data_IF_034280592432
#
_entry.id   IF_034280592432
#
_cell.length_a   1.000
_cell.length_b   1.000
_cell.length_c   1.000
_cell.angle_alpha   90.00
_cell.angle_beta   90.00
_cell.angle_gamma   90.00
#
_symmetry.space_group_name_H-M   'P 1'
#
loop_
_entity.id
_entity.type
_entity.pdbx_description
1 polymer ?
#
# COMPACT_ATOMS: atom_id res chain seq x y z
N UNK A 1 44.32 -25.80 -46.62
CA UNK A 1 43.73 -27.09 -46.86
C UNK A 1 41.84 -27.12 -46.47
N UNK A 2 40.91 -26.30 -47.16
CA UNK A 2 40.16 -26.64 -48.35
C UNK A 2 39.15 -28.11 -47.46
N UNK A 3 37.87 -28.33 -47.50
CA UNK A 3 36.76 -28.46 -47.84
C UNK A 3 35.26 -27.90 -47.12
N UNK A 4 34.45 -27.15 -47.81
CA UNK A 4 33.57 -26.76 -48.48
C UNK A 4 32.81 -28.03 -48.63
N UNK A 5 31.41 -27.71 -48.45
CA UNK A 5 30.07 -27.97 -48.90
C UNK A 5 29.08 -28.28 -47.89
N UNK A 6 28.00 -28.74 -47.53
CA UNK A 6 26.84 -27.94 -48.62
C UNK A 6 25.54 -27.45 -47.57
N UNK A 7 24.82 -26.93 -48.44
CA UNK A 7 23.35 -26.54 -48.78
C UNK A 7 22.74 -27.07 -49.10
N UNK A 8 20.98 -27.28 -48.12
CA UNK A 8 20.14 -27.97 -48.70
C UNK A 8 18.91 -26.97 -47.94
N UNK A 9 18.12 -26.37 -48.83
CA UNK A 9 16.85 -25.49 -49.01
C UNK A 9 16.04 -26.86 -49.02
N UNK A 10 15.24 -26.54 -48.16
CA UNK A 10 13.86 -27.18 -48.10
C UNK A 10 12.59 -26.22 -47.97
N UNK A 11 11.73 -25.97 -49.21
CA UNK A 11 10.99 -25.16 -49.79
C UNK A 11 9.64 -26.11 -48.81
N UNK A 12 8.71 -25.79 -47.96
CA UNK A 12 7.74 -26.20 -47.77
C UNK A 12 6.08 -25.55 -47.91
N UNK A 13 5.39 -25.92 -49.26
CA UNK A 13 4.34 -25.06 -49.49
C UNK A 13 3.05 -24.79 -48.23
N UNK A 14 3.00 -23.71 -48.60
CA UNK A 14 1.47 -23.42 -47.45
C UNK A 14 0.51 -23.30 -48.42
N UNK A 15 -0.68 -24.37 -47.74
CA UNK A 15 -2.11 -24.35 -48.22
C UNK A 15 -3.18 -23.73 -47.20
N UNK A 16 -3.86 -22.92 -48.00
CA UNK A 16 -5.15 -21.90 -47.15
C UNK A 16 -6.43 -22.96 -47.69
N UNK A 17 -6.73 -23.11 -46.96
CA UNK A 17 -7.99 -23.44 -46.85
C UNK A 17 -8.98 -22.14 -46.22
N UNK A 18 -9.70 -21.69 -46.92
CA UNK A 18 -10.74 -20.93 -47.19
C UNK A 18 -12.15 -21.62 -46.73
N UNK A 19 -12.90 -21.50 -45.77
CA UNK A 19 -14.36 -21.59 -45.90
C UNK A 19 -14.77 -20.54 -45.61
N UNK A 20 -15.98 -20.42 -46.92
CA UNK A 20 -17.03 -19.23 -46.90
C UNK A 20 -18.61 -19.90 -46.10
N UNK A 21 -19.29 -18.97 -45.67
CA UNK A 21 -20.29 -18.65 -45.24
C UNK A 21 -21.41 -18.48 -45.90
N UNK A 22 -22.32 -19.07 -46.17
CA UNK A 22 -23.36 -18.18 -47.47
C UNK A 22 -24.50 -17.29 -46.77
N UNK A 23 -24.87 -16.02 -47.17
CA UNK A 23 -25.53 -15.12 -47.58
C UNK A 23 -27.01 -15.92 -47.36
N UNK A 24 -28.11 -14.92 -46.65
CA UNK A 24 -29.89 -15.82 -46.57
C UNK A 24 -30.18 -14.05 -46.98
N UNK A 25 -30.76 -14.14 -47.93
CA UNK A 25 -31.55 -12.94 -48.37
C UNK A 25 -32.97 -12.79 -47.83
N UNK A 26 -33.65 -11.56 -47.86
CA UNK A 26 -34.65 -11.46 -47.54
C UNK A 26 -35.90 -11.42 -48.01
N UNK A 27 -37.28 -12.63 -47.72
CA UNK A 27 -38.74 -12.25 -47.83
C UNK A 27 -39.54 -11.55 -47.55
N UNK A 28 -40.00 -10.70 -48.50
CA UNK A 28 -41.36 -10.00 -48.46
C UNK A 28 -42.62 -10.36 -47.90
N UNK A 29 -43.27 -10.18 -47.39
CA UNK A 29 -44.88 -9.68 -47.47
C UNK A 29 -45.57 -10.13 -46.43
N UNK A 30 -46.61 -9.26 -46.37
CA UNK A 30 -47.91 -9.68 -45.73
C UNK A 30 -48.48 -8.45 -44.48
N UNK A 31 -48.95 -7.23 -44.90
CA UNK A 31 -49.50 -6.53 -44.44
C UNK A 31 -51.18 -7.08 -43.45
N UNK A 32 -51.56 -6.60 -42.28
CA UNK A 32 -52.73 -6.85 -41.90
C UNK A 32 -52.90 -5.83 -40.79
N UNK A 33 -53.39 -4.50 -40.62
CA UNK A 33 -54.24 -3.94 -39.85
C UNK A 33 -54.59 -4.52 -38.56
N UNK A 34 -54.57 -3.84 -37.37
CA UNK A 34 -55.41 -4.63 -36.51
C UNK A 34 -54.89 -3.40 -34.99
N UNK A 35 -56.12 -2.69 -34.66
CA UNK A 35 -56.44 -1.44 -33.51
C UNK A 35 -55.83 -1.64 -32.55
N UNK A 36 -55.62 -0.46 -32.00
CA UNK A 36 -55.15 0.37 -31.11
C UNK A 36 -56.00 -0.24 -29.26
N UNK A 37 -54.98 -0.83 -28.49
CA UNK A 37 -55.34 -0.69 -27.07
C UNK A 37 -54.61 -0.01 -26.61
N UNK A 38 -54.66 1.39 -25.80
CA UNK A 38 -54.03 1.97 -24.72
C UNK A 38 -54.12 1.31 -23.53
N UNK A 39 -52.63 0.73 -22.84
CA UNK A 39 -52.64 0.34 -21.84
C UNK A 39 -51.40 1.29 -20.76
N UNK A 40 -52.08 1.39 -19.92
CA UNK A 40 -51.25 2.86 -19.24
C UNK A 40 -50.40 2.53 -18.92
N UNK A 41 -49.10 3.56 -18.67
CA UNK A 41 -47.67 4.36 -17.88
C UNK A 41 -47.71 3.42 -16.86
N UNK A 42 -47.33 2.11 -17.13
CA UNK A 42 -46.36 2.27 -15.24
C UNK A 42 -45.33 3.44 -15.41
N UNK A 43 -45.67 4.40 -14.35
CA UNK A 43 -44.31 5.09 -13.91
C UNK A 43 -43.23 3.75 -13.08
N UNK A 44 -42.16 4.00 -14.61
CA UNK A 44 -40.93 3.51 -13.89
C UNK A 44 -40.53 4.15 -12.63
N UNK A 45 -40.72 3.73 -11.59
CA UNK A 45 -39.90 4.44 -10.42
C UNK A 45 -38.63 4.37 -10.82
N UNK A 46 -38.00 5.89 -11.14
CA UNK A 46 -36.40 5.80 -11.17
C UNK A 46 -35.79 4.85 -10.07
N UNK A 47 -34.81 4.15 -10.07
CA UNK A 47 -34.25 3.66 -9.13
C UNK A 47 -33.40 4.76 -8.49
N UNK A 48 -33.47 5.44 -6.67
CA UNK A 48 -33.10 5.82 -6.02
C UNK A 48 -31.13 6.21 -7.20
N UNK A 49 -30.98 7.75 -6.90
CA UNK A 49 -29.64 7.87 -7.42
C UNK A 49 -28.97 7.18 -6.66
N UNK A 50 -28.19 6.13 -7.45
CA UNK A 50 -27.37 5.50 -6.65
C UNK A 50 -25.56 6.15 -5.97
N UNK A 51 -26.17 7.76 -6.45
CA UNK A 51 -24.30 8.13 -5.71
C UNK A 51 -24.04 8.72 -4.45
N UNK A 52 -25.44 8.72 -3.55
CA UNK A 52 -25.70 8.56 -2.29
C UNK A 52 -24.49 7.66 -1.31
N UNK A 53 -24.31 6.52 -2.04
CA UNK A 53 -23.65 5.60 -1.40
C UNK A 53 -22.26 5.26 -1.63
N UNK A 54 -21.95 5.73 -2.25
CA UNK A 54 -20.50 5.35 -2.80
C UNK A 54 -19.59 6.32 -2.03
N UNK A 55 -18.78 5.64 -1.12
CA UNK A 55 -17.47 6.80 -0.82
C UNK A 55 -16.17 5.90 -1.69
N UNK A 56 -15.45 7.07 -2.31
CA UNK A 56 -14.57 6.92 -3.00
C UNK A 56 -13.30 6.99 -2.81
N UNK A 57 -12.79 5.78 -2.14
CA UNK A 57 -10.85 6.29 -1.87
C UNK A 57 -10.31 6.37 -3.17
N UNK A 58 -8.81 6.48 -2.72
CA UNK A 58 -7.81 6.51 -3.61
C UNK A 58 -6.53 6.88 -2.74
N UNK A 59 -5.60 5.86 -3.21
CA UNK A 59 -4.11 6.88 -2.93
C UNK A 59 -2.73 5.86 -2.70
N UNK A 60 -2.56 5.19 -1.31
CA UNK A 60 -1.32 4.65 -1.45
C UNK A 60 -1.64 3.04 -1.13
N UNK A 61 -0.51 2.61 -2.02
CA UNK A 61 -0.65 1.39 -1.63
C UNK A 61 -0.51 0.23 -0.43
N UNK A 62 0.31 1.44 0.35
CA UNK A 62 0.32 0.83 1.45
C UNK A 62 -0.71 0.76 2.79
N UNK A 63 -1.36 1.59 2.89
CA UNK A 63 -2.46 2.17 3.03
C UNK A 63 -4.15 1.29 2.80
N UNK A 64 -4.01 1.28 1.61
CA UNK A 64 -5.04 0.07 0.72
C UNK A 64 -5.65 -0.88 1.53
N UNK A 65 -4.62 -2.00 1.77
CA UNK A 65 -5.04 -3.21 2.28
C UNK A 65 -5.90 -2.56 3.54
N UNK A 66 -5.53 -1.77 4.69
CA UNK A 66 -6.65 -1.41 5.82
C UNK A 66 -7.98 -0.93 5.30
N UNK A 67 -8.04 0.16 4.34
CA UNK A 67 -9.03 0.36 3.68
C UNK A 67 -9.47 -0.21 2.86
N UNK A 68 -9.10 -1.45 2.61
CA UNK A 68 -9.54 -2.49 2.10
C UNK A 68 -10.78 -2.97 2.87
N UNK A 69 -10.33 -3.68 3.94
CA UNK A 69 -10.36 -4.45 4.85
C UNK A 69 -11.77 -4.13 5.90
N UNK A 70 -11.59 -2.45 5.92
CA UNK A 70 -12.38 -1.56 6.37
C UNK A 70 -14.03 -1.32 5.63
N UNK A 71 -13.53 -0.94 4.10
CA UNK A 71 -14.43 -1.09 3.42
C UNK A 71 -15.13 -2.40 3.37
N UNK A 72 -15.08 -3.59 3.34
CA UNK A 72 -15.54 -5.00 3.29
C UNK A 72 -16.36 -5.42 4.60
N UNK A 73 -15.89 -5.13 5.49
CA UNK A 73 -15.92 -5.03 6.96
C UNK A 73 -17.59 -4.11 6.95
N UNK A 74 -17.52 -2.51 6.67
CA UNK A 74 -18.64 -1.92 6.33
C UNK A 74 -19.91 -1.98 5.69
N UNK A 75 -19.29 -2.44 4.17
CA UNK A 75 -20.27 -3.08 3.43
C UNK A 75 -21.02 -4.18 3.77
N UNK A 76 -20.13 -4.97 4.05
CA UNK A 76 -20.88 -6.36 4.88
C UNK A 76 -22.10 -5.97 6.21
N UNK A 77 -21.89 -4.80 7.07
CA UNK A 77 -22.76 -4.18 7.93
C UNK A 77 -24.35 -3.40 6.62
N UNK A 78 -23.66 -2.90 6.34
CA UNK A 78 -24.00 -1.59 5.40
C UNK A 78 -24.81 -2.21 3.92
N UNK A 79 -25.26 -3.13 3.72
CA UNK A 79 -25.94 -3.56 1.62
C UNK A 79 -26.14 -2.34 1.27
N UNK A 80 -25.57 -2.29 0.05
CA UNK A 80 -26.46 -1.53 -0.89
C UNK A 80 -25.27 -0.23 -0.97
N UNK A 81 -24.28 -0.08 0.18
CA UNK A 81 -23.27 0.93 0.30
C UNK A 81 -21.80 0.27 -0.71
N UNK A 82 -21.23 0.88 -1.28
CA UNK A 82 -20.24 0.50 -2.03
C UNK A 82 -19.00 1.46 -2.03
N UNK A 83 -17.74 0.57 -1.44
CA UNK A 83 -16.59 1.70 -1.12
C UNK A 83 -15.62 1.42 -1.96
N UNK A 84 -15.52 2.13 -3.33
CA UNK A 84 -14.16 1.47 -3.85
C UNK A 84 -13.09 1.89 -3.43
N UNK A 85 -11.80 1.33 -3.29
CA UNK A 85 -10.28 1.52 -3.05
C UNK A 85 -9.86 0.97 -4.48
N UNK A 86 -9.27 2.41 -4.69
CA UNK A 86 -7.88 3.35 -5.78
C UNK A 86 -6.65 2.50 -5.57
N UNK A 87 -5.78 2.35 -6.10
CA UNK A 87 -4.18 2.36 -5.62
C UNK A 87 -3.39 3.18 -6.55
N UNK A 88 -3.25 4.87 -6.83
CA UNK A 88 -2.09 5.52 -7.28
C UNK A 88 -1.76 6.22 -7.07
N UNK A 89 -0.28 5.60 -5.62
CA UNK A 89 0.41 6.10 -4.52
C UNK A 89 -0.04 7.10 -4.38
N UNK A 90 0.30 7.57 -2.60
CA UNK A 90 0.37 8.51 -2.13
C UNK A 90 0.39 10.07 -3.02
N UNK A 91 0.84 10.39 -3.55
CA UNK A 91 1.17 11.62 -4.18
C UNK A 91 0.17 11.67 -5.06
N UNK A 92 -0.70 10.58 -6.37
CA UNK A 92 -1.43 10.44 -7.01
C UNK A 92 -2.92 10.39 -6.17
N UNK A 93 -2.61 9.99 -5.08
CA UNK A 93 -4.08 10.01 -4.05
C UNK A 93 -4.03 11.42 -3.88
N UNK A 94 -3.32 12.19 -3.32
CA UNK A 94 -3.58 13.64 -3.04
C UNK A 94 -4.08 14.43 -4.45
N UNK A 95 -3.55 14.05 -5.90
CA UNK A 95 -3.93 14.68 -6.69
C UNK A 95 -5.03 14.64 -6.85
N UNK A 96 -5.76 13.38 -6.70
CA UNK A 96 -7.40 13.35 -7.08
C UNK A 96 -7.86 13.78 -6.05
N UNK A 97 -7.38 13.63 -4.95
CA UNK A 97 -8.29 14.32 -3.63
C UNK A 97 -8.93 15.85 -3.73
N UNK A 98 -7.45 16.56 -3.99
CA UNK A 98 -7.01 18.11 -4.59
C UNK A 98 -7.80 18.30 -5.06
N UNK A 99 -8.26 17.63 -6.04
CA UNK A 99 -9.51 18.27 -7.18
C UNK A 99 -10.81 17.43 -6.71
N UNK A 100 -10.93 17.20 -6.03
CA UNK A 100 -12.24 16.64 -5.21
C UNK A 100 -13.00 15.50 -6.19
N UNK A 101 -12.31 15.03 -6.40
CA UNK A 101 -12.59 13.46 -7.33
C UNK A 101 -12.70 12.52 -6.00
N UNK A 102 -12.34 12.41 -4.85
CA UNK A 102 -12.25 11.33 -4.08
C UNK A 102 -12.92 11.52 -2.60
N UNK A 103 -13.42 11.16 -1.69
CA UNK A 103 -14.28 11.21 -0.76
C UNK A 103 -12.52 11.43 0.51
N UNK A 104 -11.88 10.04 -0.02
CA UNK A 104 -11.47 10.13 1.19
C UNK A 104 -9.47 9.33 0.61
N UNK A 105 -8.45 10.23 0.83
CA UNK A 105 -7.24 10.10 0.45
C UNK A 105 -6.41 9.09 1.42
N UNK A 106 -5.99 7.70 1.06
CA UNK A 106 -4.94 7.37 1.42
C UNK A 106 -3.34 7.64 1.39
N UNK A 107 -2.64 7.75 2.30
CA UNK A 107 -1.46 8.46 2.67
C UNK A 107 -0.36 7.57 3.74
N UNK A 108 0.70 7.57 2.87
CA UNK A 108 1.65 6.36 3.61
C UNK A 108 3.02 7.72 3.97
N UNK A 109 2.32 8.64 4.31
CA UNK A 109 3.29 9.64 4.75
C UNK A 109 2.37 11.00 5.18
N UNK A 110 2.74 12.12 5.67
CA UNK A 110 2.02 13.54 6.08
C UNK A 110 1.54 14.09 4.87
N UNK A 111 0.89 15.23 4.47
CA UNK A 111 0.47 15.98 3.32
C UNK A 111 1.73 16.76 3.06
N UNK A 112 2.21 16.90 1.78
CA UNK A 112 3.28 17.95 1.96
C UNK A 112 2.55 19.67 1.20
N UNK A 113 3.85 20.55 1.43
CA UNK A 113 3.18 21.64 1.19
C UNK A 113 2.80 22.39 0.52
N UNK A 114 3.59 21.76 -1.06
CA UNK A 114 3.00 21.47 -2.43
C UNK A 114 1.45 20.99 -2.66
N UNK A 115 1.07 19.84 -1.98
CA UNK A 115 -0.12 19.17 -2.15
C UNK A 115 -1.76 20.47 -1.27
N UNK A 116 -0.59 20.83 0.11
CA UNK A 116 -1.70 21.61 0.88
C UNK A 116 -2.06 22.84 0.18
N UNK A 117 -1.16 23.38 -0.71
CA UNK A 117 -1.28 24.55 -1.40
C UNK A 117 -2.52 24.32 -2.97
N UNK A 118 -1.96 23.12 -3.03
CA UNK A 118 -3.20 22.40 -4.31
C UNK A 118 -4.62 22.60 -3.63
N UNK A 119 -4.61 21.74 -2.45
CA UNK A 119 -5.74 21.73 -2.17
C UNK A 119 -6.93 22.79 -2.22
N UNK A 120 -5.72 24.01 -0.97
CA UNK A 120 -6.33 25.27 -1.07
C UNK A 120 -6.77 26.04 -2.25
N UNK A 121 -6.20 26.19 -3.27
CA UNK A 121 -6.24 26.67 -4.27
C UNK A 121 -8.16 25.89 -4.99
N UNK A 122 -7.97 24.69 -4.82
CA UNK A 122 -9.60 24.13 -4.96
C UNK A 122 -10.41 23.83 -4.30
N UNK A 123 -9.90 24.90 -2.87
CA UNK A 123 -11.68 25.11 -1.62
C UNK A 123 -11.39 23.62 -1.31
N UNK A 124 -10.58 22.83 -0.77
CA UNK A 124 -10.67 21.62 -0.39
C UNK A 124 -9.98 21.51 1.12
N UNK A 125 -10.80 21.58 2.28
CA UNK A 125 -10.38 21.48 3.59
C UNK A 125 -10.32 19.55 3.68
N UNK A 126 -9.54 19.54 4.70
CA UNK A 126 -9.16 18.25 5.11
C UNK A 126 -8.96 17.93 6.62
N UNK A 127 -9.26 16.99 6.92
CA UNK A 127 -9.14 15.93 8.21
C UNK A 127 -7.72 14.78 7.84
N UNK A 128 -6.75 15.13 8.54
CA UNK A 128 -5.77 14.21 8.46
C UNK A 128 -6.39 13.17 10.28
N UNK A 129 -6.25 11.59 9.43
CA UNK A 129 -6.29 10.84 10.37
C UNK A 129 -5.44 10.15 10.09
N UNK A 130 -4.40 9.66 11.30
CA UNK A 130 -3.47 8.39 11.57
C UNK A 130 -4.34 7.07 12.01
N UNK A 131 -3.67 6.20 11.03
CA UNK A 131 -5.07 5.02 11.30
C UNK A 131 -3.98 3.97 11.85
N UNK A 132 -2.77 3.53 11.45
CA UNK A 132 -1.57 2.77 12.01
C UNK A 132 -0.28 3.29 11.96
N UNK A 133 0.54 2.11 12.24
CA UNK A 133 1.96 2.26 11.59
C UNK A 133 2.37 0.85 10.58
N UNK A 134 3.49 1.83 9.79
CA UNK A 134 3.92 0.61 8.70
C UNK A 134 5.20 0.51 9.64
N UNK A 135 5.52 -0.59 10.13
CA UNK A 135 6.65 -1.14 10.85
C UNK A 135 7.47 -2.29 9.92
N UNK A 136 8.36 -1.77 9.11
CA UNK A 136 9.15 -2.82 8.43
C UNK A 136 10.09 -4.29 8.91
N UNK A 137 10.71 -4.95 8.97
CA UNK A 137 11.49 -5.95 9.91
C UNK A 137 12.46 -6.34 9.12
N UNK A 138 13.62 -5.83 8.90
CA UNK A 138 14.59 -6.68 8.73
C UNK A 138 14.93 -8.04 9.12
N UNK A 139 15.26 -8.94 8.39
CA UNK A 139 14.71 -10.84 9.20
C UNK A 139 16.04 -11.75 8.34
N UNK A 140 16.82 -12.39 8.74
CA UNK A 140 17.71 -13.62 8.90
C UNK A 140 17.22 -14.73 9.48
N UNK A 141 17.89 -16.13 8.75
CA UNK A 141 17.85 -16.86 9.30
C UNK A 141 18.21 -17.51 10.84
N UNK A 142 17.54 -17.85 11.93
CA UNK A 142 18.17 -17.75 13.34
C UNK A 142 19.20 -18.73 13.45
N UNK A 143 20.19 -19.32 12.31
CA UNK A 143 21.31 -19.64 12.35
C UNK A 143 22.14 -18.81 11.59
N UNK A 144 22.11 -17.58 11.46
CA UNK A 144 23.00 -16.65 10.96
C UNK A 144 23.28 -15.63 12.27
N UNK A 145 24.32 -15.70 12.72
CA UNK A 145 24.66 -15.38 14.05
C UNK A 145 25.52 -14.23 13.33
N UNK A 146 26.44 -13.55 12.99
CA UNK A 146 26.72 -12.38 12.25
C UNK A 146 26.36 -10.80 12.33
N UNK A 147 24.76 -11.36 11.73
CA UNK A 147 24.06 -9.99 11.15
C UNK A 147 23.24 -9.45 12.36
N UNK A 148 23.54 -9.32 13.86
CA UNK A 148 22.67 -9.27 14.46
C UNK A 148 22.31 -7.63 14.50
N UNK A 149 23.17 -6.50 14.07
CA UNK A 149 22.78 -5.08 13.37
C UNK A 149 23.14 -5.13 12.26
N UNK A 150 22.53 -3.94 10.99
CA UNK A 150 22.72 -3.38 10.10
C UNK A 150 22.80 -1.74 10.09
N UNK A 151 23.90 -0.87 9.59
CA UNK A 151 23.17 0.07 9.34
C UNK A 151 22.40 0.62 8.26
N UNK A 152 21.82 1.63 8.24
CA UNK A 152 20.90 2.19 7.00
C UNK A 152 22.15 2.20 5.84
N UNK A 153 23.38 2.61 6.18
CA UNK A 153 24.01 2.73 4.82
C UNK A 153 24.57 1.07 4.21
N UNK A 154 24.67 -0.01 5.23
CA UNK A 154 25.15 -1.39 4.88
C UNK A 154 23.59 -1.92 4.17
N UNK A 155 22.61 -1.40 4.98
CA UNK A 155 21.13 -2.10 3.80
C UNK A 155 21.08 -1.56 2.27
N UNK A 156 21.28 -0.17 2.41
CA UNK A 156 21.78 0.85 1.36
C UNK A 156 22.49 -0.31 0.17
N UNK A 157 23.67 -0.01 0.51
CA UNK A 157 25.04 -0.79 0.06
C UNK A 157 24.30 -2.45 -0.51
N UNK A 158 23.34 -3.08 0.36
CA UNK A 158 23.17 -4.38 0.09
C UNK A 158 21.74 -4.15 -0.88
N UNK A 159 21.04 -3.21 -1.28
CA UNK A 159 19.94 -3.13 -1.89
C UNK A 159 19.73 -2.46 -3.14
N UNK A 160 20.68 -1.57 -3.06
CA UNK A 160 20.64 -0.01 -3.86
C UNK A 160 20.76 -0.85 -5.51
N UNK A 161 20.37 -0.51 -6.60
CA UNK A 161 20.17 -1.04 -7.85
C UNK A 161 21.84 -0.90 -8.10
N UNK A 162 22.72 -0.19 -7.93
CA UNK A 162 24.59 -0.87 -8.12
C UNK A 162 24.86 -2.02 -7.55
N UNK A 163 24.12 -2.64 -5.97
CA UNK A 163 25.12 -4.13 -5.89
C UNK A 163 24.19 -5.04 -6.76
N UNK A 164 23.54 -4.78 -7.85
CA UNK A 164 23.12 -6.41 -8.67
C UNK A 164 24.62 -6.88 -9.15
N UNK A 165 24.20 -8.31 -9.14
CA UNK A 165 25.78 -9.06 -9.32
C UNK A 165 26.45 -8.54 -8.86
N UNK A 166 26.88 -7.39 -7.93
CA UNK A 166 28.06 -7.22 -7.47
C UNK A 166 28.23 -7.55 -5.87
N UNK A 167 27.72 -6.96 -4.91
CA UNK A 167 27.37 -7.44 -3.41
C UNK A 167 26.48 -8.57 -3.61
N UNK A 168 27.18 -10.13 -3.74
CA UNK A 168 26.77 -11.18 -3.64
C UNK A 168 27.10 -11.97 -2.55
N UNK A 169 27.60 -11.13 -1.72
CA UNK A 169 28.48 -12.16 -0.20
C UNK A 169 28.36 -11.14 1.29
N UNK A 170 28.38 -12.19 1.92
CA UNK A 170 28.00 -10.82 3.81
C UNK A 170 29.27 -10.28 3.65
N UNK A 171 30.57 -11.03 3.59
CA UNK A 171 31.76 -10.19 3.46
C UNK A 171 32.22 -8.89 2.81
N UNK A 172 31.03 -8.78 1.48
CA UNK A 172 31.53 -7.39 1.00
C UNK A 172 30.77 -6.52 1.74
N UNK A 173 29.97 -6.70 2.05
CA UNK A 173 28.72 -5.02 3.38
C UNK A 173 29.68 -5.13 4.36
N UNK A 174 30.15 -6.10 5.04
CA UNK A 174 31.22 -6.03 6.16
C UNK A 174 32.64 -6.90 6.31
N UNK A 175 33.74 -6.25 6.70
CA UNK A 175 34.76 -7.01 6.87
C UNK A 175 34.85 -8.50 7.62
N UNK A 176 33.81 -8.19 8.70
CA UNK A 176 34.01 -8.96 9.65
C UNK A 176 32.85 -10.23 9.44
N UNK A 177 31.67 -9.89 8.57
CA UNK A 177 31.38 -10.86 8.35
C UNK A 177 31.94 -12.19 7.79
N UNK A 178 31.15 -13.67 7.97
CA UNK A 178 31.82 -14.34 6.93
C UNK A 178 31.80 -14.33 5.66
N UNK A 179 32.64 -15.29 5.03
CA UNK A 179 32.81 -15.06 3.40
C UNK A 179 31.88 -15.97 3.11
N UNK A 180 30.29 -16.00 2.56
CA UNK A 180 29.62 -16.75 2.17
C UNK A 180 28.13 -15.77 1.61
N UNK A 181 27.97 -16.78 0.77
CA UNK A 181 26.45 -16.24 -0.09
C UNK A 181 25.74 -14.97 0.58
N UNK A 182 24.97 -14.04 0.46
CA UNK A 182 24.47 -13.59 0.54
C UNK A 182 22.72 -13.40 -0.31
N UNK A 183 22.06 -13.95 0.18
CA UNK A 183 20.88 -14.43 -0.47
C UNK A 183 19.70 -13.19 -0.03
N UNK A 184 18.96 -12.60 -0.76
CA UNK A 184 17.95 -11.60 -0.82
C UNK A 184 16.52 -12.05 -1.07
N UNK A 185 15.74 -11.99 0.05
CA UNK A 185 13.89 -12.07 -0.20
C UNK A 185 13.52 -10.57 0.22
N UNK A 186 12.51 -10.36 -0.47
CA UNK A 186 11.78 -8.85 -0.24
C UNK A 186 10.18 -9.12 -1.41
N UNK A 187 9.83 -8.09 -0.42
CA UNK A 187 8.44 -8.27 -1.68
C UNK A 187 8.55 -7.71 -2.59
N UNK A 188 7.39 -7.97 -3.86
CA UNK A 188 7.56 -7.80 -5.24
C UNK A 188 7.76 -6.17 -5.37
N UNK A 189 7.44 -5.35 -6.71
CA UNK A 189 7.28 -4.60 -7.22
C UNK A 189 6.22 -4.01 -7.05
N UNK A 190 4.85 -4.54 -6.55
CA UNK A 190 3.68 -3.82 -6.12
C UNK A 190 2.94 -3.92 -5.57
N UNK A 191 4.30 -3.59 -3.95
CA UNK A 191 4.04 -4.28 -2.81
C UNK A 191 4.64 -2.32 -2.05
N UNK A 192 3.20 -2.03 -1.38
CA UNK A 192 3.79 -0.97 -0.88
C UNK A 192 5.07 -1.39 0.60
N UNK A 193 4.90 -1.99 0.94
CA UNK A 193 6.08 -2.36 1.42
C UNK A 193 7.51 -2.44 0.81
N UNK A 194 7.66 -2.67 0.04
CA UNK A 194 9.06 -2.59 -1.49
C UNK A 194 8.92 -1.13 -1.12
N UNK A 195 7.65 -0.24 -1.54
CA UNK A 195 8.21 0.88 -1.99
C UNK A 195 8.30 1.82 -0.50
N UNK A 196 8.11 1.63 0.12
CA UNK A 196 8.40 2.24 1.64
C UNK A 196 10.06 1.39 1.45
N UNK A 197 10.37 0.60 2.05
CA UNK A 197 11.62 0.09 2.10
C UNK A 197 12.95 1.01 1.33
N UNK A 198 12.39 1.10 0.05
CA UNK A 198 13.21 1.36 -1.10
C UNK A 198 13.31 3.12 -0.89
N UNK A 199 12.46 3.82 -0.82
CA UNK A 199 12.43 5.32 -0.07
C UNK A 199 13.28 5.19 1.00
N UNK A 200 13.07 4.71 2.17
CA UNK A 200 13.81 4.95 3.31
C UNK A 200 15.41 4.26 3.45
N UNK A 201 15.53 3.49 2.54
CA UNK A 201 16.93 3.11 2.79
C UNK A 201 17.90 3.23 1.12
N UNK A 202 17.09 3.21 0.35
CA UNK A 202 17.70 3.43 -0.90
C UNK A 202 17.61 4.76 -1.27
N UNK A 203 16.77 5.52 -0.90
CA UNK A 203 16.68 7.03 -1.03
C UNK A 203 15.65 7.12 -2.26
N UNK A 204 14.94 6.41 -3.12
CA UNK A 204 14.06 6.89 -4.26
C UNK A 204 13.30 5.54 -4.27
N UNK A 205 12.11 5.48 -4.03
CA UNK A 205 10.82 4.69 -4.31
C UNK A 205 10.62 3.57 -5.42
N UNK A 206 11.15 2.47 -5.24
CA UNK A 206 11.16 1.44 -6.68
C UNK A 206 12.53 1.07 -6.44
N UNK A 207 13.59 2.02 -6.19
CA UNK A 207 14.74 1.59 -7.29
C UNK A 207 15.48 0.51 -5.95
N UNK A 208 15.24 -0.64 -6.38
CA UNK A 208 16.72 -1.76 -6.02
C UNK A 208 16.99 -2.20 -7.24
N UNK A 209 17.95 -3.12 -6.81
CA UNK A 209 18.45 -4.45 -7.38
C UNK A 209 17.39 -5.34 -7.56
N UNK A 210 17.55 -6.16 -8.93
CA UNK A 210 16.83 -6.89 -9.20
C UNK A 210 17.38 -8.57 -9.39
N UNK A 211 18.45 -8.77 -8.32
CA UNK A 211 18.56 -10.14 -8.31
C UNK A 211 18.75 -10.80 -6.86
N UNK A 212 17.08 -9.79 -6.32
CA UNK A 212 16.64 -10.67 -4.80
C UNK A 212 15.29 -11.90 -5.54
N UNK A 213 14.78 -12.57 -4.43
CA UNK A 213 13.57 -13.30 -4.46
C UNK A 213 12.59 -12.26 -4.40
N UNK A 214 11.80 -11.89 -4.95
CA UNK A 214 10.52 -11.39 -5.05
C UNK A 214 9.43 -12.17 -4.62
N UNK A 215 8.44 -11.87 -3.77
CA UNK A 215 7.05 -12.48 -3.67
C UNK A 215 6.17 -11.71 -3.03
N UNK A 216 4.82 -11.70 -3.44
CA UNK A 216 3.69 -10.50 -3.06
C UNK A 216 3.15 -11.68 -1.96
N UNK A 217 3.40 -12.59 -1.50
CA UNK A 217 2.95 -13.30 -0.07
C UNK A 217 4.14 -13.53 0.29
N UNK A 218 4.17 -12.47 1.59
CA UNK A 218 4.92 -12.90 2.73
C UNK A 218 5.39 -13.59 3.37
N UNK A 219 4.21 -14.73 3.09
CA UNK A 219 4.52 -16.49 3.75
C UNK A 219 5.38 -16.84 3.10
N UNK A 220 5.72 -17.00 1.60
CA UNK A 220 6.53 -17.17 0.71
C UNK A 220 8.05 -16.20 1.48
N UNK A 221 7.98 -15.65 1.72
CA UNK A 221 9.13 -14.50 1.86
C UNK A 221 9.99 -15.14 3.47
N UNK A 222 8.73 -15.29 4.43
CA UNK A 222 9.35 -15.95 5.86
C UNK A 222 9.56 -17.83 5.28
N UNK A 223 9.37 -18.41 4.45
CA UNK A 223 9.81 -20.00 4.36
C UNK A 223 10.96 -19.69 3.68
N UNK A 224 11.09 -18.55 2.64
CA UNK A 224 12.72 -18.13 2.25
C UNK A 224 13.73 -18.34 3.28
N UNK A 225 13.07 -17.30 4.07
CA UNK A 225 14.56 -16.93 4.96
C UNK A 225 14.65 -17.84 5.93
N UNK A 226 13.46 -18.54 6.19
CA UNK A 226 14.27 -19.84 7.26
C UNK A 226 14.60 -20.87 6.72
N UNK A 227 14.49 -21.15 5.17
CA UNK A 227 14.80 -22.06 4.90
C UNK A 227 16.18 -22.11 4.27
N UNK A 228 17.11 -20.75 4.67
CA UNK A 228 18.29 -20.42 3.99
C UNK A 228 19.10 -19.79 5.07
N UNK A 229 19.98 -20.30 5.54
CA UNK A 229 21.11 -20.05 6.60
C UNK A 229 22.09 -18.67 6.03
N UNK A 230 21.78 -18.57 4.81
CA UNK A 230 22.46 -17.33 4.14
C UNK A 230 21.54 -16.05 3.61
N UNK A 231 20.65 -16.25 4.25
CA UNK A 231 19.19 -15.16 3.87
C UNK A 231 19.27 -14.27 4.84
N UNK A 232 18.64 -12.83 4.03
CA UNK A 232 18.75 -11.86 4.61
C UNK A 232 16.91 -11.19 3.89
N UNK A 233 16.64 -10.29 4.10
CA UNK A 233 14.94 -10.43 3.82
C UNK A 233 14.50 -9.34 4.84
N UNK A 234 13.46 -8.62 3.84
CA UNK A 234 12.88 -7.83 4.76
C UNK A 234 10.75 -7.68 4.58
N UNK A 235 10.04 -7.90 5.15
CA UNK A 235 8.96 -7.78 5.01
C UNK A 235 8.20 -6.42 6.50
N UNK A 236 7.02 -6.61 6.26
CA UNK A 236 5.81 -6.66 7.55
C UNK A 236 6.44 -6.96 9.26
N UNK A 237 6.60 -6.41 9.94
CA UNK A 237 7.10 -6.92 11.58
C UNK A 237 5.75 -8.15 12.00
N UNK A 238 4.60 -7.81 11.45
CA UNK A 238 3.44 -8.70 11.96
C UNK A 238 3.87 -10.19 11.78
N UNK A 239 4.53 -10.43 10.33
CA UNK A 239 4.65 -11.60 9.92
C UNK A 239 6.22 -12.37 10.79
N UNK A 240 6.94 -11.75 11.52
CA UNK A 240 7.71 -11.87 12.34
C UNK A 240 7.21 -12.51 13.42
N UNK A 241 6.43 -11.64 13.66
CA UNK A 241 5.72 -11.86 15.54
C UNK A 241 4.80 -13.84 15.08
N UNK A 242 4.24 -13.51 14.30
CA UNK A 242 3.68 -14.71 13.91
C UNK A 242 4.60 -16.02 13.44
N UNK A 243 6.14 -15.55 13.72
CA UNK A 243 7.09 -17.00 13.11
C UNK A 243 8.18 -16.69 13.85
N UNK A 244 8.31 -16.31 14.79
CA UNK A 244 9.59 -16.08 15.94
C UNK A 244 9.85 -17.05 16.25
N UNK A 245 9.90 -18.49 15.96
CA UNK A 245 10.56 -19.40 16.18
C UNK A 245 11.29 -20.00 14.46
N UNK A 246 10.78 -19.01 13.60
CA UNK A 246 11.54 -19.28 11.89
C UNK A 246 12.58 -18.18 11.94
N UNK A 247 12.14 -17.15 12.37
CA UNK A 247 13.01 -16.00 11.94
C UNK A 247 13.84 -15.39 13.47
N UNK A 248 15.44 -14.60 12.90
CA UNK A 248 15.63 -13.65 13.39
C UNK A 248 15.75 -12.14 13.12
N UNK A 249 15.22 -11.50 14.37
CA UNK A 249 15.34 -10.19 13.71
C UNK A 249 16.93 -9.19 14.18
N UNK A 250 16.46 -8.52 12.75
CA UNK A 250 17.88 -7.85 12.89
C UNK A 250 17.87 -6.59 13.56
N UNK A 251 18.43 -6.15 13.99
CA UNK A 251 18.13 -4.28 14.59
C UNK A 251 18.81 -3.30 13.53
N UNK A 252 18.40 -2.56 13.57
CA UNK A 252 18.76 -0.96 12.45
C UNK A 252 19.43 0.20 13.05
N UNK A 253 20.66 0.45 12.90
CA UNK A 253 20.83 1.71 13.34
C UNK A 253 20.78 2.89 12.20
N UNK A 254 19.37 3.65 12.91
CA UNK A 254 19.11 4.64 11.74
C UNK A 254 20.51 5.56 12.51
N UNK A 255 21.46 5.92 13.19
CA UNK A 255 22.07 6.91 13.87
C UNK A 255 22.04 6.85 14.80
N UNK A 256 21.62 6.33 15.78
CA UNK A 256 21.40 6.78 16.61
C UNK A 256 21.52 5.40 17.49
N UNK A 257 22.08 4.61 17.39
CA UNK A 257 22.87 2.96 17.33
C UNK A 257 21.33 2.19 17.25
N UNK A 258 21.48 0.57 17.38
CA UNK A 258 20.75 -0.78 17.05
C UNK A 258 19.85 -0.71 17.80
N UNK A 259 18.66 -0.59 17.32
CA UNK A 259 17.38 -0.60 17.42
C UNK A 259 16.54 -1.76 17.20
N UNK A 260 16.20 -2.76 17.92
CA UNK A 260 15.22 -4.02 17.20
C UNK A 260 13.76 -3.43 17.04
N UNK A 261 13.19 -3.62 16.07
CA UNK A 261 11.77 -3.77 15.40
C UNK A 261 10.81 -4.16 16.59
N UNK A 262 9.98 -3.37 17.37
CA UNK A 262 8.87 -4.20 18.11
C UNK A 262 7.81 -3.07 18.51
N UNK A 263 6.31 -4.02 18.47
CA UNK A 263 5.70 -2.90 18.60
C UNK A 263 5.78 -1.54 19.62
N UNK A 264 6.30 -1.66 20.55
CA UNK A 264 6.73 -0.67 21.50
C UNK A 264 7.90 0.21 20.38
N UNK A 265 9.20 -0.23 19.79
CA UNK A 265 9.67 1.00 19.47
C UNK A 265 9.56 1.42 17.97
N UNK A 266 8.53 1.04 17.36
CA UNK A 266 7.93 1.49 16.30
C UNK A 266 6.39 2.72 16.88
N UNK A 267 6.14 2.20 17.36
CA UNK A 267 5.25 3.29 18.50
C UNK A 267 5.55 4.69 18.96
N UNK A 268 7.02 4.32 19.20
CA UNK A 268 7.16 5.54 20.48
C UNK A 268 8.32 6.41 19.58
N UNK A 269 8.30 6.06 18.31
CA UNK A 269 9.29 6.22 17.06
C UNK A 269 10.97 6.17 17.29
N UNK A 270 11.16 5.62 18.22
CA UNK A 270 13.09 5.00 18.27
C UNK A 270 13.38 4.06 16.90
N UNK A 271 12.47 3.59 16.63
CA UNK A 271 12.81 2.28 15.37
C UNK A 271 12.88 3.41 14.38
N UNK A 272 14.12 3.50 13.79
CA UNK A 272 13.78 4.66 12.14
C UNK A 272 15.01 3.68 11.64
N UNK A 273 14.96 4.18 10.12
CA UNK A 273 14.01 4.60 9.57
C UNK A 273 12.64 3.73 9.24
N UNK A 274 12.81 2.59 9.33
CA UNK A 274 11.96 1.51 8.71
C UNK A 274 10.20 1.33 9.50
N UNK A 275 10.08 2.71 10.15
CA UNK A 275 8.71 2.87 10.92
C UNK A 275 8.50 3.84 10.58
N UNK A 276 6.60 3.77 10.05
CA UNK A 276 6.20 5.33 9.82
C UNK A 276 4.90 5.16 10.13
N UNK A 277 3.92 6.43 10.99
CA UNK A 277 2.99 6.80 10.90
C UNK A 277 2.12 6.59 9.22
N UNK A 278 0.96 6.10 9.37
CA UNK A 278 0.13 5.70 8.07
C UNK A 278 -1.05 6.55 8.46
N UNK A 279 -1.90 7.34 7.29
CA UNK A 279 -2.92 8.32 7.31
C UNK A 279 -3.94 7.83 6.40
N UNK A 280 -5.30 8.25 6.36
CA UNK A 280 -6.38 8.78 5.83
C UNK A 280 -6.64 10.08 5.81
N UNK A 281 -7.10 10.91 4.97
CA UNK A 281 -7.43 11.95 4.49
C UNK A 281 -8.69 12.37 3.93
N UNK A 282 -9.87 13.23 4.44
CA UNK A 282 -11.09 13.30 4.32
C UNK A 282 -11.63 14.70 4.33
N UNK A 283 -12.11 14.58 3.70
CA UNK A 283 -12.54 15.81 2.69
C UNK A 283 -13.69 16.05 3.47
N UNK A 284 -13.90 17.31 4.44
CA UNK A 284 -14.71 17.87 5.46
C UNK A 284 -15.86 18.16 4.76
N UNK A 285 -16.03 18.70 3.57
CA UNK A 285 -17.00 19.13 3.13
C UNK A 285 -17.66 17.86 2.70
N UNK A 286 -17.39 16.83 2.53
CA UNK A 286 -17.68 15.75 2.22
C UNK A 286 -19.02 14.86 2.94
N UNK A 287 -18.18 14.99 4.09
CA UNK A 287 -18.60 14.32 5.66
C UNK A 287 -19.82 15.32 5.60
N UNK A 288 -19.84 16.52 5.72
CA UNK A 288 -21.62 16.98 5.84
C UNK A 288 -22.73 16.70 4.63
N UNK A 289 -21.78 16.56 3.56
CA UNK A 289 -23.01 16.12 2.21
C UNK A 289 -23.48 14.63 2.48
N UNK A 290 -22.52 13.70 2.94
CA UNK A 290 -22.46 12.35 2.61
C UNK A 290 -22.91 11.99 4.18
N UNK A 291 -23.73 11.68 4.72
CA UNK A 291 -23.85 11.01 5.65
C UNK A 291 -23.49 9.73 6.17
N UNK A 292 -23.44 9.04 5.22
CA UNK A 292 -22.48 7.45 5.09
C UNK A 292 -21.05 7.75 4.93
N UNK A 293 -20.27 8.73 5.05
CA UNK A 293 -19.07 8.90 4.91
C UNK A 293 -18.70 9.20 6.03
N UNK A 294 -19.40 9.85 7.08
CA UNK A 294 -19.25 10.52 8.43
C UNK A 294 -18.92 9.10 9.30
N UNK A 295 -20.12 8.02 8.80
CA UNK A 295 -20.51 6.77 9.62
C UNK A 295 -19.59 5.89 9.14
N UNK A 296 -18.95 6.10 8.10
CA UNK A 296 -17.24 4.99 7.37
C UNK A 296 -16.20 4.81 7.94
N UNK A 297 -16.07 6.44 8.28
CA UNK A 297 -15.19 6.83 9.08
C UNK A 297 -15.32 6.72 10.58
N UNK A 298 -16.22 6.89 11.50
CA UNK A 298 -16.69 6.25 12.74
C UNK A 298 -16.13 5.03 12.54
N UNK A 299 -16.68 4.22 12.02
CA UNK A 299 -16.61 2.69 12.41
C UNK A 299 -15.14 2.18 11.79
N UNK A 300 -14.31 2.80 10.42
CA UNK A 300 -13.14 2.93 10.42
C UNK A 300 -12.24 2.83 11.70
N UNK A 301 -12.27 4.07 12.57
CA UNK A 301 -11.12 4.75 13.82
C UNK A 301 -11.71 3.54 14.87
N UNK A 302 -13.07 3.11 14.90
CA UNK A 302 -13.75 2.09 15.79
C UNK A 302 -12.80 0.35 15.73
N UNK A 303 -12.96 0.34 14.24
CA UNK A 303 -12.04 -1.03 14.06
C UNK A 303 -11.01 -1.02 13.09
N UNK A 304 -10.22 0.07 13.35
CA UNK A 304 -8.97 0.15 12.84
C UNK A 304 -7.83 -0.45 13.75
N UNK A 305 -7.67 -0.46 14.73
CA UNK A 305 -6.80 -1.83 15.64
C UNK A 305 -6.78 -3.21 15.47
N UNK A 306 -8.06 -3.49 15.16
CA UNK A 306 -8.36 -4.66 14.56
C UNK A 306 -7.90 -5.17 13.37
N UNK A 307 -8.71 -4.06 12.77
CA UNK A 307 -8.18 -4.75 11.20
C UNK A 307 -6.82 -4.11 10.59
N UNK A 308 -6.45 -3.09 11.44
CA UNK A 308 -4.77 -3.31 10.95
C UNK A 308 -3.84 -4.35 10.99
N UNK A 309 -4.09 -4.79 12.77
CA UNK A 309 -3.13 -6.39 12.53
C UNK A 309 -3.65 -7.25 12.19
N UNK A 310 -4.92 -7.76 11.60
CA UNK A 310 -5.54 -8.49 10.62
C UNK A 310 -4.27 -8.40 9.87
N UNK A 311 -4.16 -7.28 8.57
CA UNK A 311 -3.84 -6.98 7.46
C UNK A 311 -2.07 -6.85 7.65
N UNK A 312 -1.32 -7.13 8.69
CA UNK A 312 -0.07 -6.95 9.08
C UNK A 312 0.67 -5.48 9.55
N UNK A 313 -0.12 -4.73 9.54
CA UNK A 313 -0.01 -3.47 10.53
C UNK A 313 0.23 -3.33 12.19
N UNK A 314 0.87 -2.76 12.87
CA UNK A 314 1.14 -2.01 14.12
C UNK A 314 0.32 -1.43 14.15
N UNK A 315 -1.09 -1.78 14.80
CA UNK A 315 -1.84 -0.66 15.16
C UNK A 315 -1.57 0.61 16.46
N UNK A 316 -2.55 1.94 16.39
CA UNK A 316 -1.93 2.64 17.25
C UNK A 316 -2.38 1.83 18.63
N UNK A 317 -1.73 3.26 19.43
CA UNK A 317 -2.18 3.10 21.21
C UNK A 317 -3.44 2.99 20.99
N UNK A 318 -4.60 2.78 22.06
CA UNK A 318 -5.58 3.60 22.07
C UNK A 318 -6.09 4.73 22.42
N UNK A 319 -5.14 5.63 23.25
CA UNK A 319 -5.06 6.79 23.58
C UNK A 319 -5.20 7.45 21.54
N UNK A 320 -4.07 7.03 20.96
CA UNK A 320 -4.04 8.12 20.02
C UNK A 320 -5.33 7.52 18.83
N UNK A 321 -6.01 6.60 19.41
CA UNK A 321 -7.17 6.24 18.75
C UNK A 321 -8.46 7.51 18.90
N UNK A 322 -8.68 7.64 20.23
CA UNK A 322 -9.66 8.47 20.67
C UNK A 322 -8.70 9.70 20.82
N UNK A 323 -7.78 10.34 20.28
CA UNK A 323 -7.43 11.89 19.51
C UNK A 323 -8.14 12.04 18.37
N UNK A 324 -7.82 10.88 17.40
CA UNK A 324 -8.29 10.92 15.86
C UNK A 324 -9.75 11.06 15.85
N UNK A 325 -10.08 10.06 16.95
CA UNK A 325 -11.56 9.96 16.67
C UNK A 325 -12.25 11.42 17.15
N UNK A 326 -11.52 11.74 18.17
CA UNK A 326 -12.05 13.07 19.05
C UNK A 326 -11.94 14.50 17.33
N UNK A 327 -10.80 14.06 17.21
CA UNK A 327 -9.98 15.13 15.92
C UNK A 327 -11.60 15.24 15.09
N UNK A 328 -11.70 13.94 14.30
CA UNK A 328 -12.95 14.01 13.55
C UNK A 328 -14.06 14.55 13.38
N UNK A 329 -14.57 13.91 15.04
CA UNK A 329 -15.77 14.76 15.49
C UNK A 329 -15.98 16.18 15.80
N UNK A 330 -14.81 16.66 15.99
CA UNK A 330 -14.60 18.53 16.47
C UNK A 330 -14.68 18.61 14.39
N UNK A 331 -14.48 17.94 13.66
CA UNK A 331 -13.90 18.43 12.10
C UNK A 331 -12.56 19.60 12.57
N UNK A 332 -11.63 18.93 13.09
CA UNK A 332 -10.65 19.56 12.91
C UNK A 332 -9.55 19.79 11.71
N UNK A 333 -9.79 20.72 11.04
CA UNK A 333 -8.84 20.66 9.74
C UNK A 333 -7.53 21.28 9.13
N UNK A 334 -6.75 20.27 8.51
CA UNK A 334 -5.33 20.42 8.60
C UNK A 334 -4.32 19.34 8.85
N UNK A 335 -3.13 19.34 8.72
CA UNK A 335 -2.03 17.94 9.35
C UNK A 335 -1.90 18.82 10.79
N UNK A 336 -1.65 17.62 11.30
CA UNK A 336 -1.22 17.76 13.02
C UNK A 336 0.29 17.83 12.68
N UNK A 337 1.34 17.98 11.63
CA UNK A 337 2.43 18.18 11.36
C UNK A 337 2.40 19.89 10.88
N UNK A 338 2.05 20.61 10.75
CA UNK A 338 1.59 21.79 10.15
C UNK A 338 2.94 22.63 9.16
N UNK A 339 2.97 21.45 7.83
CA UNK A 339 3.72 21.36 6.69
C UNK A 339 5.05 20.69 6.90
N UNK A 340 5.83 20.80 8.70
CA UNK A 340 6.87 20.31 8.91
C UNK A 340 7.16 19.02 8.01
N UNK A 341 6.53 18.03 7.43
CA UNK A 341 7.16 17.11 6.93
C UNK A 341 6.92 15.74 8.07
N UNK A 342 7.14 14.15 7.91
CA UNK A 342 7.50 13.71 8.92
C UNK A 342 8.52 13.92 9.72
N UNK A 343 8.66 14.28 11.24
CA UNK A 343 9.35 14.71 12.19
C UNK A 343 9.82 13.08 12.51
N UNK A 344 10.98 12.84 12.47
CA UNK A 344 11.62 11.78 13.18
C UNK A 344 11.54 11.69 14.57
N UNK A 345 10.88 10.70 15.40
CA UNK A 345 11.28 11.14 16.57
C UNK A 345 10.23 11.96 17.26
N UNK A 346 9.14 12.36 16.88
CA UNK A 346 7.93 12.94 17.22
C UNK A 346 6.78 12.23 17.63
N UNK A 347 6.48 12.00 18.72
CA UNK A 347 5.38 11.15 19.71
C UNK A 347 4.01 11.32 18.62
N UNK A 348 3.01 10.76 17.96
CA UNK A 348 1.52 11.09 17.32
C UNK A 348 0.28 11.90 18.19
N UNK A 349 0.86 11.02 19.86
CA UNK A 349 0.18 11.59 20.90
C UNK A 349 0.80 13.17 21.31
N UNK A 350 2.06 13.42 21.03
CA UNK A 350 2.27 14.48 21.39
C UNK A 350 1.31 15.87 20.34
N UNK A 351 1.97 15.52 19.09
CA UNK A 351 1.11 16.41 17.92
C UNK A 351 -0.26 16.80 18.15
N UNK A 352 -1.10 15.69 18.21
CA UNK A 352 -2.50 15.70 18.39
C UNK A 352 -2.97 15.89 19.71
N UNK A 353 -2.16 15.95 20.97
CA UNK A 353 -2.72 17.06 22.02
C UNK A 353 -2.24 18.13 22.04
N UNK A 354 -1.13 18.43 21.37
CA UNK A 354 -0.73 20.39 20.72
C UNK A 354 -2.15 21.16 20.07
N UNK A 355 -2.94 20.54 19.22
CA UNK A 355 -3.96 20.79 18.81
C UNK A 355 -5.20 21.81 19.75
N UNK A 356 -5.20 20.79 20.98
CA UNK A 356 -5.91 21.17 21.93
C UNK A 356 -5.99 22.18 22.39
N UNK A 357 -4.44 22.85 22.79
CA UNK A 357 -3.88 23.82 23.40
C UNK A 357 -3.83 25.26 23.06
N UNK A 358 -4.17 25.60 21.62
CA UNK A 358 -4.78 26.98 21.49
C UNK A 358 -5.85 27.62 20.82
#
# INVERSE_FOLDING_TARGET
>A
MRKLVGLALLLGVLVMAACSAPAATPSDTGAASGEAAASEGAAQESAPDAQGDTIIIDGSSTVAPISAAVAEEFQRANPGVRVPVGISGTGGGFKKFCAGETDISDASRPIKESEVEQCAQNGIEYIELPVAFDGLAVMVNPANDWAECLTVDELKTIWEPAAEDVITNWNQVRADFPDRPLNLYGPGVDSGTYDYFTEAIVGEEGASRGDFLPSEDDNVLVQGVAGDENALGFFGLAYYEQNQDKLKLVAVDGGNGCVLPSAETVIDGTYQPLARPIFIYVNRARVDEKPILNDFITFYLENAAALSAEVGYVPLSDEIYQLAQQRFEERITGSIFEGLGSTVGVSLTDLLTREKGE
#
